data_IF_566072554209
#
_entry.id   IF_566072554209
#
_cell.length_a   1.000
_cell.length_b   1.000
_cell.length_c   1.000
_cell.angle_alpha   90.00
_cell.angle_beta   90.00
_cell.angle_gamma   90.00
#
_symmetry.space_group_name_H-M   'P 1'
#
loop_
_entity.id
_entity.type
_entity.pdbx_description
1 polymer ?
#
# COMPACT_ATOMS: atom_id res chain seq x y z
N UNK A 1 31.23 2.45 -2.66
CA UNK A 1 29.81 2.13 -2.65
C UNK A 1 28.67 1.95 -3.72
N UNK A 2 28.13 1.04 -3.61
CA UNK A 2 26.76 1.16 -4.70
C UNK A 2 25.60 1.63 -3.45
N UNK A 3 25.11 2.60 -4.15
CA UNK A 3 23.79 3.04 -3.60
C UNK A 3 22.64 2.64 -4.56
N UNK A 4 21.67 1.74 -3.55
CA UNK A 4 20.49 1.67 -3.47
C UNK A 4 19.65 3.04 -3.03
N UNK A 5 18.56 3.26 -4.22
CA UNK A 5 17.48 4.11 -3.97
C UNK A 5 16.62 3.56 -3.52
N UNK A 6 16.14 2.42 -4.27
CA UNK A 6 15.08 2.04 -4.31
C UNK A 6 14.73 0.57 -5.50
N UNK A 7 13.46 0.46 -5.66
CA UNK A 7 12.93 -0.62 -6.55
C UNK A 7 12.61 -0.02 -7.59
N UNK A 8 12.73 0.50 -9.03
CA UNK A 8 12.11 1.35 -10.06
C UNK A 8 10.52 -0.29 -10.35
N UNK A 9 9.49 0.82 -10.21
CA UNK A 9 8.18 0.06 -10.58
C UNK A 9 8.12 0.27 -12.27
N UNK A 10 7.92 1.75 -12.83
CA UNK A 10 7.69 2.16 -14.26
C UNK A 10 7.83 3.25 -14.55
N UNK A 11 7.96 3.89 -15.69
CA UNK A 11 8.18 5.26 -15.79
C UNK A 11 7.00 5.61 -16.04
N UNK A 12 7.00 7.07 -15.98
CA UNK A 12 5.47 8.14 -15.73
C UNK A 12 5.76 9.09 -16.85
N UNK A 13 4.46 9.83 -16.96
CA UNK A 13 4.89 11.12 -17.14
C UNK A 13 4.09 12.39 -16.42
N UNK A 14 4.54 13.22 -16.28
CA UNK A 14 4.15 14.07 -15.47
C UNK A 14 2.67 14.60 -15.36
N UNK A 15 1.59 14.83 -14.75
CA UNK A 15 0.60 15.27 -15.10
C UNK A 15 0.69 16.99 -15.43
N UNK A 16 -0.16 17.29 -15.83
CA UNK A 16 0.14 18.97 -16.23
C UNK A 16 -0.19 20.49 -14.63
N UNK A 17 -0.63 19.56 -13.76
CA UNK A 17 -0.83 20.13 -12.60
C UNK A 17 0.47 20.47 -11.89
N UNK A 18 1.31 19.12 -12.11
CA UNK A 18 2.33 18.88 -11.35
C UNK A 18 3.68 19.68 -11.27
N UNK A 19 3.96 20.24 -10.21
CA UNK A 19 4.70 21.81 -9.39
C UNK A 19 6.15 21.67 -10.67
N UNK A 20 6.81 20.52 -10.76
CA UNK A 20 7.83 20.07 -11.72
C UNK A 20 7.63 20.12 -12.70
N UNK A 21 6.74 20.29 -13.91
CA UNK A 21 6.07 20.27 -15.13
C UNK A 21 7.08 21.50 -15.95
N UNK A 22 6.84 22.61 -15.45
CA UNK A 22 7.86 23.82 -16.18
C UNK A 22 8.96 24.03 -15.96
N UNK A 23 9.47 22.55 -15.08
CA UNK A 23 11.20 22.79 -14.99
C UNK A 23 11.49 21.68 -15.78
N UNK A 24 10.74 20.57 -15.94
CA UNK A 24 11.00 19.85 -16.77
C UNK A 24 12.05 19.78 -18.68
N UNK A 25 12.84 18.74 -18.87
CA UNK A 25 13.66 18.95 -19.89
C UNK A 25 12.89 17.76 -20.91
N UNK A 26 12.99 18.42 -22.31
CA UNK A 26 12.38 16.72 -22.89
C UNK A 26 13.04 15.46 -22.79
N UNK A 27 14.43 15.62 -22.17
CA UNK A 27 15.33 14.12 -21.66
C UNK A 27 14.94 13.60 -20.67
N UNK A 28 14.43 14.56 -19.31
CA UNK A 28 13.92 13.92 -18.15
C UNK A 28 13.17 12.92 -18.57
N UNK A 29 13.49 11.82 -17.39
CA UNK A 29 12.65 10.86 -17.03
C UNK A 29 12.08 10.81 -15.80
N UNK A 30 10.91 10.50 -15.82
CA UNK A 30 10.26 10.27 -14.15
C UNK A 30 9.94 8.85 -14.14
N UNK A 31 9.82 8.72 -13.21
CA UNK A 31 9.44 6.98 -12.63
C UNK A 31 8.95 7.18 -11.29
N UNK A 32 8.21 5.72 -10.90
CA UNK A 32 8.05 5.64 -9.53
C UNK A 32 8.71 4.65 -9.01
N UNK A 33 9.48 4.44 -7.93
CA UNK A 33 10.22 3.89 -6.98
C UNK A 33 9.71 3.40 -5.83
N UNK A 34 9.39 2.20 -5.70
CA UNK A 34 9.46 1.81 -3.90
C UNK A 34 10.68 2.36 -3.04
N UNK A 35 10.62 2.98 -2.32
CA UNK A 35 11.44 3.62 -1.66
C UNK A 35 12.02 2.33 -0.30
N UNK A 36 12.80 2.06 -0.08
CA UNK A 36 13.46 0.76 1.07
C UNK A 36 11.86 1.31 2.25
N UNK A 37 11.55 0.37 2.56
CA UNK A 37 10.40 0.31 3.42
C UNK A 37 8.79 0.22 2.85
N UNK A 38 8.62 0.59 1.67
CA UNK A 38 7.78 0.36 0.91
C UNK A 38 7.21 -0.41 0.24
N UNK A 39 5.87 -1.48 0.31
CA UNK A 39 5.83 -2.52 -0.48
C UNK A 39 4.08 -2.49 -0.51
N UNK A 40 3.50 -3.71 -0.74
CA UNK A 40 2.50 -3.85 -1.30
C UNK A 40 1.68 -4.29 -0.54
N UNK A 41 0.75 -4.91 -0.21
CA UNK A 41 0.24 -6.07 0.72
C UNK A 41 -1.73 -6.04 0.04
N UNK A 42 -2.04 -7.53 -0.21
CA UNK A 42 -2.95 -7.88 -0.19
C UNK A 42 -3.80 -8.09 1.17
N UNK A 43 -5.12 -6.87 0.90
CA UNK A 43 -5.64 -6.99 2.31
C UNK A 43 -7.22 -7.16 2.03
N UNK A 44 -7.72 -7.50 3.34
CA UNK A 44 -9.46 -7.89 3.16
C UNK A 44 -10.08 -6.74 4.05
N UNK A 45 -11.30 -6.78 3.87
CA UNK A 45 -12.07 -5.70 4.41
C UNK A 45 -12.39 -6.41 5.96
N UNK A 46 -11.74 -7.70 6.59
CA UNK A 46 -11.89 -7.69 7.92
C UNK A 46 -11.31 -6.76 8.70
N UNK A 47 -11.75 -6.54 10.02
CA UNK A 47 -11.29 -5.35 10.95
C UNK A 47 -11.72 -4.06 10.38
N UNK A 48 -12.55 -3.73 9.53
CA UNK A 48 -12.96 -2.50 9.12
C UNK A 48 -12.69 -1.89 8.15
N UNK A 49 -12.91 -0.74 7.63
CA UNK A 49 -11.95 0.19 6.26
C UNK A 49 -11.25 0.62 6.75
N UNK A 50 -9.89 0.50 5.66
CA UNK A 50 -8.60 1.40 6.35
C UNK A 50 -8.61 2.85 5.54
N UNK A 51 -7.74 3.39 5.98
CA UNK A 51 -7.46 4.71 5.67
C UNK A 51 -6.32 4.49 6.15
N UNK A 52 -5.65 5.70 4.85
CA UNK A 52 -4.32 6.11 4.91
C UNK A 52 -3.89 6.39 6.10
N UNK A 53 -2.57 6.09 6.96
CA UNK A 53 -2.19 6.17 7.91
C UNK A 53 -2.78 4.47 9.41
N UNK A 54 -4.03 3.91 8.93
CA UNK A 54 -4.26 2.48 9.75
C UNK A 54 -2.81 1.78 9.89
N UNK A 55 -2.81 1.04 10.72
CA UNK A 55 -1.47 0.30 10.85
C UNK A 55 -2.57 -1.08 10.28
N UNK A 56 -1.37 -1.83 9.78
CA UNK A 56 -1.66 -3.25 8.92
C UNK A 56 -1.56 -4.45 9.91
N UNK A 57 -1.87 -5.43 10.12
CA UNK A 57 -1.56 -6.79 10.63
C UNK A 57 -2.24 -7.65 9.95
N UNK A 58 -1.55 -8.95 10.00
CA UNK A 58 -2.03 -10.52 9.30
C UNK A 58 -3.40 -10.64 9.74
N UNK A 59 -4.52 -11.18 8.62
CA UNK A 59 -6.00 -10.86 8.79
C UNK A 59 -5.59 -12.77 9.46
N UNK A 60 -7.05 -13.26 10.09
CA UNK A 60 -7.60 -14.54 9.28
C UNK A 60 -7.27 -15.33 8.48
N UNK A 61 -7.15 -15.07 7.29
CA UNK A 61 -7.06 -15.24 6.05
C UNK A 61 -5.77 -15.49 5.70
N UNK A 62 -5.24 -16.70 5.59
CA UNK A 62 -3.58 -16.79 5.46
C UNK A 62 -3.04 -16.22 4.05
N UNK A 63 -2.94 -15.58 3.86
CA UNK A 63 -1.76 -14.84 3.06
C UNK A 63 -2.77 -13.24 2.72
N UNK A 64 -3.35 -12.91 3.54
CA UNK A 64 -4.16 -11.53 3.68
C UNK A 64 -3.51 -10.83 5.03
N UNK A 65 -3.70 -9.48 4.76
CA UNK A 65 -3.20 -8.36 5.88
C UNK A 65 -4.79 -8.07 6.37
N UNK A 66 -4.99 -7.28 7.25
CA UNK A 66 -6.34 -6.45 7.32
C UNK A 66 -5.86 -5.37 8.31
N UNK A 67 -6.55 -4.35 9.13
CA UNK A 67 -6.74 -3.24 9.73
C UNK A 67 -6.54 -3.56 10.80
N UNK A 68 -5.60 -2.62 11.70
CA UNK A 68 -5.15 -3.60 13.01
C UNK A 68 -6.21 -2.79 14.16
N UNK A 69 -6.37 -3.11 15.62
CA UNK A 69 -7.44 -2.83 16.19
C UNK A 69 -7.40 -1.69 16.69
N UNK A 70 -5.84 -1.07 16.83
CA UNK A 70 -5.72 -0.25 17.51
C UNK A 70 -4.41 0.79 17.08
N UNK A 71 -4.09 2.37 17.23
CA UNK A 71 -3.18 3.41 16.56
C UNK A 71 -1.94 3.02 17.56
N UNK A 72 -1.47 1.53 18.45
CA UNK A 72 -0.28 1.41 18.58
C UNK A 72 0.44 0.51 17.84
N UNK A 73 1.85 0.65 17.86
CA UNK A 73 2.59 -0.08 17.01
C UNK A 73 3.02 -1.08 18.08
N UNK A 74 2.71 -2.63 17.74
CA UNK A 74 2.74 -3.87 18.13
C UNK A 74 4.12 -4.93 17.53
N UNK A 75 4.33 -5.74 18.08
CA UNK A 75 5.50 -6.88 17.63
C UNK A 75 5.02 -7.42 16.29
N UNK A 76 3.46 -7.59 16.21
CA UNK A 76 3.06 -8.18 15.02
C UNK A 76 2.18 -6.63 14.15
N UNK A 77 2.95 -6.12 13.98
CA UNK A 77 2.46 -4.85 13.42
C UNK A 77 2.96 -4.89 11.82
N UNK A 78 2.75 -5.32 10.59
CA UNK A 78 3.48 -5.66 9.48
C UNK A 78 3.70 -3.98 8.84
N UNK A 79 2.54 -3.06 8.92
CA UNK A 79 2.93 -2.20 8.25
C UNK A 79 2.09 -0.97 8.34
N UNK A 80 1.85 -0.13 8.10
CA UNK A 80 0.83 1.11 7.70
C UNK A 80 0.59 1.40 6.65
N UNK A 81 -0.48 1.99 6.21
CA UNK A 81 -1.61 1.86 5.00
C UNK A 81 -0.94 3.37 4.60
N UNK A 82 -0.81 3.42 3.00
CA UNK A 82 -0.78 5.23 2.42
C UNK A 82 -1.66 5.40 1.65
N UNK A 83 -2.93 4.65 1.62
CA UNK A 83 -3.91 4.94 1.04
C UNK A 83 -5.12 4.76 1.61
N UNK A 84 -6.54 4.96 1.25
CA UNK A 84 -7.74 4.57 1.55
C UNK A 84 -8.33 3.83 0.68
N UNK A 85 -8.94 2.73 1.51
CA UNK A 85 -9.74 1.82 0.75
C UNK A 85 -10.70 1.99 0.48
N UNK A 86 -11.54 1.89 -0.99
CA UNK A 86 -13.35 2.15 -0.67
C UNK A 86 -13.61 0.97 -1.47
N UNK A 87 -13.95 0.49 -0.19
CA UNK A 87 -14.40 -1.17 -0.59
C UNK A 87 -15.90 -1.23 -0.91
N UNK A 88 -16.96 -0.33 -1.41
CA UNK A 88 -17.84 -0.58 -1.98
C UNK A 88 -17.58 -0.26 -3.79
N UNK A 89 -15.99 -0.30 -4.23
CA UNK A 89 -15.66 -0.17 -5.46
C UNK A 89 -14.84 -1.42 -5.75
N UNK A 90 -14.65 -2.00 -4.55
CA UNK A 90 -13.80 -3.64 -4.67
C UNK A 90 -14.73 -4.43 -5.38
N UNK A 91 -14.56 -5.11 -6.29
CA UNK A 91 -15.15 -6.64 -6.69
C UNK A 91 -14.58 -8.09 -6.40
N UNK A 92 -13.03 -8.12 -6.06
CA UNK A 92 -12.20 -9.06 -5.65
C UNK A 92 -12.60 -9.63 -4.69
N UNK A 93 -12.67 -10.52 -4.25
CA UNK A 93 -12.86 -11.30 -3.06
C UNK A 93 -12.54 -12.72 -2.59
N UNK A 94 -12.56 -13.16 -1.53
CA UNK A 94 -11.63 -14.30 -0.56
C UNK A 94 -13.05 -14.72 0.28
N UNK A 95 -13.29 -16.30 -0.59
CA UNK A 95 -14.42 -16.85 0.81
C UNK A 95 -13.24 -17.26 1.87
N UNK A 96 -13.65 -17.64 3.03
CA UNK A 96 -13.08 -17.44 4.24
C UNK A 96 -14.63 -18.18 5.01
N UNK A 97 -14.66 -19.30 5.75
CA UNK A 97 -15.54 -19.95 6.79
C UNK A 97 -16.76 -19.72 6.52
N UNK A 98 -17.24 -19.66 4.84
CA UNK A 98 -18.26 -19.48 4.06
C UNK A 98 -18.73 -17.85 4.51
N UNK A 99 -17.95 -17.63 4.64
CA UNK A 99 -18.13 -15.92 4.48
C UNK A 99 -17.32 -14.70 2.97
N UNK A 100 -18.10 -14.53 2.02
CA UNK A 100 -17.33 -13.71 1.22
C UNK A 100 -16.53 -12.26 1.48
N UNK A 101 -15.40 -11.98 1.83
CA UNK A 101 -14.78 -10.84 2.24
C UNK A 101 -14.36 -10.41 1.32
N UNK A 102 -14.19 -8.72 0.78
CA UNK A 102 -13.69 -8.04 -0.24
C UNK A 102 -11.73 -8.03 0.26
N UNK A 103 -11.04 -8.22 -0.86
CA UNK A 103 -9.95 -8.22 -1.27
C UNK A 103 -8.98 -7.10 -2.04
N UNK A 104 -8.28 -6.44 -1.49
CA UNK A 104 -7.72 -5.33 -2.30
C UNK A 104 -6.31 -5.20 -2.18
N UNK A 105 -5.52 -4.77 -3.09
CA UNK A 105 -4.10 -4.65 -3.33
C UNK A 105 -3.52 -3.01 -2.36
N UNK A 106 -3.53 -3.07 -1.63
CA UNK A 106 -2.98 -1.43 -0.80
C UNK A 106 -1.28 -1.55 -0.98
N UNK A 107 -1.23 -0.17 -0.82
CA UNK A 107 0.23 0.52 -0.84
C UNK A 107 0.55 0.26 0.88
N UNK A 108 2.02 -0.02 0.98
CA UNK A 108 1.59 0.24 2.88
C UNK A 108 3.82 0.73 2.97
N UNK A 109 3.71 1.06 3.90
CA UNK A 109 5.22 1.42 4.73
C UNK A 109 5.03 0.34 5.40
N UNK A 110 6.39 -0.63 5.27
CA UNK A 110 6.84 -1.60 6.54
C UNK A 110 7.18 -1.08 7.74
N UNK A 111 6.73 -1.27 8.69
CA UNK A 111 7.42 -0.86 10.10
C UNK A 111 8.57 -1.91 10.47
N UNK A 112 9.84 -1.61 10.27
CA UNK A 112 10.66 -2.39 11.23
C UNK A 112 10.76 -2.36 12.85
N UNK A 113 10.64 -3.82 13.27
CA UNK A 113 10.62 -3.50 14.52
C UNK A 113 11.86 -3.67 14.94
#
# INVERSE_FOLDING_TARGET
>A
DKKILGVFVKTISLSKDHWYVNLSKPEDKFGIINALGDGRVLVTDINGNIEAGDYITTSNIAGYGMKQNDDLVHSYTLGKATEDVEWETVKDTVTYNGKKNKVYLIGVVYTSG
#
